data_IF_493332349287
#
_entry.id   IF_493332349287
#
_cell.length_a   1.000
_cell.length_b   1.000
_cell.length_c   1.000
_cell.angle_alpha   90.00
_cell.angle_beta   90.00
_cell.angle_gamma   90.00
#
_symmetry.space_group_name_H-M   'P 1'
#
loop_
_entity.id
_entity.type
_entity.pdbx_description
1 polymer ?
#
# COMPACT_ATOMS: atom_id res chain seq x y z
N UNK A 1 -10.91 -18.72 25.94
CA UNK A 1 -11.69 -17.68 24.39
C UNK A 1 -10.17 -17.03 24.42
N UNK A 2 -9.61 -17.16 23.02
CA UNK A 2 -8.51 -16.74 22.75
C UNK A 2 -9.40 -15.13 21.54
N UNK A 3 -9.30 -13.98 22.26
CA UNK A 3 -9.53 -12.78 21.74
C UNK A 3 -8.74 -12.67 20.52
N UNK A 4 -9.21 -13.24 19.33
CA UNK A 4 -8.09 -12.77 18.58
C UNK A 4 -7.83 -11.22 18.09
N UNK A 5 -7.64 -10.26 18.11
CA UNK A 5 -7.36 -8.61 18.44
C UNK A 5 -7.04 -8.29 16.16
N UNK A 6 -7.47 -8.15 15.96
CA UNK A 6 -7.15 -7.53 14.64
C UNK A 6 -5.81 -6.63 14.58
N UNK A 7 -5.49 -7.24 13.46
CA UNK A 7 -3.67 -6.57 12.87
C UNK A 7 -4.28 -5.53 12.21
N UNK A 8 -4.21 -4.23 12.31
CA UNK A 8 -4.40 -3.39 11.03
C UNK A 8 -2.81 -3.15 10.45
N UNK A 9 -2.04 -3.86 10.04
CA UNK A 9 -0.71 -3.95 9.41
C UNK A 9 -1.83 -5.02 8.10
N UNK A 10 -2.61 -6.03 8.32
CA UNK A 10 -3.12 -7.11 7.17
C UNK A 10 -4.32 -5.99 6.18
N UNK A 11 -5.07 -5.53 7.25
CA UNK A 11 -5.74 -4.47 6.95
C UNK A 11 -4.90 -3.28 6.01
N UNK A 12 -4.18 -2.27 6.38
CA UNK A 12 -3.21 -1.45 5.78
C UNK A 12 -2.86 -2.01 4.28
N UNK A 13 -2.14 -3.34 4.31
CA UNK A 13 -1.23 -3.87 3.27
C UNK A 13 -2.28 -4.35 2.41
N UNK A 14 -3.30 -4.39 2.75
CA UNK A 14 -4.14 -5.09 1.38
C UNK A 14 -4.88 -3.94 1.00
N UNK A 15 -5.05 -2.42 1.66
CA UNK A 15 -5.73 -1.63 1.49
C UNK A 15 -4.95 -0.74 0.07
N UNK A 16 -3.09 -0.84 0.82
CA UNK A 16 -1.97 -0.16 -0.17
C UNK A 16 -1.82 -1.26 -1.26
N UNK A 17 -2.01 -2.29 -1.32
CA UNK A 17 -1.64 -2.95 -2.09
C UNK A 17 -3.02 -3.06 -3.28
N UNK A 18 -4.34 -3.37 -3.17
CA UNK A 18 -5.63 -2.88 -4.06
C UNK A 18 -5.35 -1.44 -4.58
N UNK A 19 -5.10 -0.44 -3.78
CA UNK A 19 -4.86 1.16 -4.42
C UNK A 19 -3.85 1.12 -5.82
N UNK A 20 -2.69 0.27 -5.39
CA UNK A 20 -1.69 0.55 -6.22
C UNK A 20 -1.84 -0.94 -7.17
N UNK A 21 -2.57 -1.56 -7.50
CA UNK A 21 -2.58 -2.74 -8.52
C UNK A 21 -4.02 -1.50 -9.20
N UNK A 22 -5.35 -0.77 -8.75
CA UNK A 22 -6.25 -0.09 -9.40
C UNK A 22 -5.16 0.87 -10.41
N UNK A 23 -4.07 1.72 -9.81
CA UNK A 23 -3.44 2.62 -10.01
C UNK A 23 -2.64 2.07 -11.41
N UNK A 24 -1.73 1.14 -11.19
CA UNK A 24 -0.68 0.36 -12.22
C UNK A 24 -1.68 -0.33 -13.28
N UNK A 25 -3.03 -0.52 -12.81
CA UNK A 25 -3.97 -1.36 -14.08
C UNK A 25 -4.97 -0.55 -14.85
N UNK A 26 -4.88 0.99 -14.07
CA UNK A 26 -5.47 1.92 -14.84
C UNK A 26 -4.68 2.43 -15.75
N UNK A 27 -3.47 2.73 -15.21
CA UNK A 27 -1.88 2.38 -16.15
C UNK A 27 -1.84 1.66 -17.92
N UNK A 28 -2.15 0.44 -17.33
CA UNK A 28 -1.94 -0.71 -18.21
C UNK A 28 -2.91 -0.62 -19.32
N UNK A 29 -3.98 -0.38 -18.81
CA UNK A 29 -4.98 -0.19 -19.67
C UNK A 29 -5.10 1.14 -20.93
N UNK A 30 -4.61 2.16 -19.80
CA UNK A 30 -4.31 3.48 -20.96
C UNK A 30 -3.23 3.60 -21.69
N UNK A 31 -2.22 2.73 -21.64
CA UNK A 31 -0.63 2.78 -22.11
C UNK A 31 -0.94 2.26 -23.25
N UNK A 32 -2.14 1.77 -23.84
CA UNK A 32 -1.52 1.08 -25.37
C UNK A 32 -2.50 2.32 -25.93
N UNK A 33 -3.13 3.88 -25.76
CA UNK A 33 -3.79 4.15 -26.22
C UNK A 33 -2.57 5.62 -26.64
N UNK A 34 -1.39 5.58 -26.67
CA UNK A 34 -0.53 6.44 -27.25
C UNK A 34 0.20 7.28 -26.44
N UNK A 35 0.19 7.17 -25.14
CA UNK A 35 0.63 8.05 -24.32
C UNK A 35 1.29 7.33 -22.94
N UNK A 36 1.82 6.47 -23.63
CA UNK A 36 2.67 5.92 -22.32
C UNK A 36 3.93 6.59 -21.57
N UNK A 37 4.36 7.35 -21.94
CA UNK A 37 5.53 8.16 -20.88
C UNK A 37 4.38 8.78 -19.73
N UNK A 38 3.46 9.80 -20.50
CA UNK A 38 2.96 10.75 -19.57
C UNK A 38 1.63 9.77 -18.59
N UNK A 39 0.93 8.68 -18.83
CA UNK A 39 0.69 7.40 -17.99
C UNK A 39 1.36 7.00 -16.83
N UNK A 40 2.86 6.55 -17.10
CA UNK A 40 3.64 6.27 -16.36
C UNK A 40 4.20 7.34 -15.40
N UNK A 41 4.21 8.70 -16.20
CA UNK A 41 4.60 9.60 -14.57
C UNK A 41 3.69 10.06 -13.72
N UNK A 42 1.90 9.55 -14.14
CA UNK A 42 1.15 9.89 -13.42
C UNK A 42 0.87 8.88 -12.68
N UNK A 43 1.21 7.98 -13.00
CA UNK A 43 1.31 6.32 -12.02
C UNK A 43 2.35 6.30 -11.07
N UNK A 44 3.43 7.24 -10.78
CA UNK A 44 4.91 7.33 -10.34
C UNK A 44 3.83 8.00 -9.35
N UNK A 45 3.56 9.94 -9.98
CA UNK A 45 3.02 10.58 -9.36
C UNK A 45 1.77 10.72 -8.24
N UNK A 46 0.76 9.64 -8.81
CA UNK A 46 0.22 9.05 -8.03
C UNK A 46 0.44 8.23 -6.25
N UNK A 47 0.80 7.56 -6.73
CA UNK A 47 1.74 6.27 -5.98
C UNK A 47 2.35 7.14 -4.55
N UNK A 48 3.65 7.97 -5.32
CA UNK A 48 4.63 9.08 -4.17
C UNK A 48 3.48 9.49 -3.01
N UNK A 49 2.30 10.55 -4.26
CA UNK A 49 1.38 11.55 -3.48
C UNK A 49 0.60 10.61 -2.10
N UNK A 50 0.09 9.50 -2.39
CA UNK A 50 -0.34 8.56 -1.51
C UNK A 50 0.60 8.36 -0.90
N UNK A 51 1.62 7.91 -0.94
CA UNK A 51 2.65 7.08 0.20
C UNK A 51 3.05 8.28 0.90
N UNK A 52 3.10 9.77 0.66
CA UNK A 52 3.61 10.52 1.43
C UNK A 52 2.73 11.02 2.08
N UNK A 53 1.39 10.95 1.78
CA UNK A 53 -0.16 11.92 2.48
C UNK A 53 -0.25 10.92 3.94
N UNK A 54 0.10 9.07 3.50
CA UNK A 54 -0.18 8.44 4.53
C UNK A 54 0.79 8.30 5.39
N UNK A 55 2.04 8.11 5.06
CA UNK A 55 3.42 8.23 5.50
C UNK A 55 3.45 9.34 6.57
N UNK A 56 3.09 10.62 6.21
CA UNK A 56 2.87 11.57 6.82
C UNK A 56 2.62 11.76 7.99
N UNK A 57 0.87 11.73 8.07
CA UNK A 57 0.16 11.79 8.82
C UNK A 57 -0.44 10.44 9.89
N UNK A 58 0.05 9.49 9.10
CA UNK A 58 -0.30 8.33 10.20
C UNK A 58 1.17 7.57 10.53
N UNK A 59 2.14 8.03 10.97
CA UNK A 59 3.34 6.77 11.42
C UNK A 59 3.23 5.38 11.37
N UNK A 60 1.97 4.95 11.75
CA UNK A 60 1.40 3.45 11.90
C UNK A 60 1.96 3.00 10.58
N UNK A 61 1.69 3.76 9.30
CA UNK A 61 1.19 2.74 8.15
C UNK A 61 2.79 3.55 7.36
N UNK A 62 3.99 3.96 7.95
CA UNK A 62 5.01 4.08 7.53
C UNK A 62 5.63 2.74 7.02
N UNK A 63 5.62 2.13 5.38
CA UNK A 63 6.54 0.93 5.04
C UNK A 63 7.76 0.99 5.04
N UNK A 64 8.20 1.78 4.92
CA UNK A 64 9.90 2.00 4.93
C UNK A 64 10.51 1.71 6.35
N UNK A 65 9.78 2.59 7.77
CA UNK A 65 9.99 1.92 8.35
C UNK A 65 9.89 0.77 9.09
N UNK A 66 8.57 -0.02 8.12
CA UNK A 66 7.80 -1.73 9.05
C UNK A 66 8.80 -2.70 8.08
N UNK A 67 9.08 -2.26 6.89
CA UNK A 67 9.89 -2.92 5.58
C UNK A 67 11.42 -3.20 5.65
N UNK A 68 11.64 -2.36 5.61
CA UNK A 68 13.02 -1.62 5.81
C UNK A 68 13.26 -1.90 3.87
N UNK A 69 14.67 -2.73 3.89
CA UNK A 69 14.81 -3.50 2.76
C UNK A 69 13.69 -4.01 1.83
N UNK A 70 13.05 -4.88 2.03
CA UNK A 70 12.23 -5.72 1.93
C UNK A 70 10.83 -4.76 1.43
N UNK A 71 10.63 -3.71 1.68
CA UNK A 71 10.02 -2.69 0.60
C UNK A 71 10.22 -2.97 -0.74
N UNK A 72 11.72 -3.04 -1.48
CA UNK A 72 12.04 -3.76 -3.04
C UNK A 72 11.76 -5.07 -3.55
N UNK A 73 10.82 -5.71 -2.36
CA UNK A 73 9.81 -7.26 -2.59
C UNK A 73 8.66 -6.66 -3.28
N UNK A 74 8.15 -5.71 -2.33
CA UNK A 74 6.51 -5.08 -3.28
C UNK A 74 7.01 -4.13 -4.66
N UNK A 75 8.48 -3.36 -4.72
CA UNK A 75 8.19 -2.86 -6.00
C UNK A 75 8.25 -3.65 -6.97
N UNK A 76 8.89 -5.09 -6.64
CA UNK A 76 9.10 -6.15 -7.81
C UNK A 76 7.74 -6.65 -7.78
N UNK A 77 7.29 -6.92 -7.13
CA UNK A 77 5.32 -7.35 -6.99
C UNK A 77 4.60 -6.66 -7.65
N UNK A 78 4.62 -5.37 -7.61
CA UNK A 78 4.33 -4.31 -8.14
C UNK A 78 4.54 -4.10 -9.47
N UNK A 79 5.53 -4.34 -9.98
CA UNK A 79 6.26 -4.63 -11.22
C UNK A 79 5.92 -5.77 -12.46
N UNK A 80 5.36 -6.83 -11.69
CA UNK A 80 5.46 -8.02 -11.86
C UNK A 80 3.84 -7.75 -11.90
N UNK A 81 3.11 -7.48 -11.53
CA UNK A 81 1.26 -6.92 -11.57
C UNK A 81 1.57 -6.00 -12.41
N UNK A 82 2.26 -5.69 -12.97
CA UNK A 82 2.13 -4.38 -13.75
C UNK A 82 2.56 -5.09 -15.39
N UNK A 83 3.24 -6.07 -15.13
CA UNK A 83 3.58 -6.45 -16.27
C UNK A 83 2.42 -7.59 -16.75
N UNK A 84 1.71 -8.71 -15.55
CA UNK A 84 0.26 -9.06 -15.91
C UNK A 84 -1.10 -8.47 -16.03
N UNK A 85 -1.15 -7.35 -15.83
CA UNK A 85 -1.97 -6.73 -16.21
C UNK A 85 -1.95 -5.89 -17.90
N UNK A 86 -1.16 -5.81 -18.71
CA UNK A 86 -0.73 -5.92 -19.82
C UNK A 86 -1.46 -7.26 -20.46
N UNK A 87 -1.86 -8.28 -19.72
CA UNK A 87 -1.99 -9.68 -20.70
C UNK A 87 -3.77 -9.88 -20.10
N UNK A 88 -4.03 -8.96 -19.51
CA UNK A 88 -5.37 -8.94 -18.94
C UNK A 88 -6.20 -8.38 -20.42
N UNK A 89 -7.42 -9.48 -20.36
CA UNK A 89 -8.24 -8.82 -21.42
C UNK A 89 -9.47 -7.68 -20.66
N UNK A 90 -9.38 -6.81 -21.51
CA UNK A 90 -9.74 -4.96 -20.66
C UNK A 90 -11.36 -5.63 -20.98
N UNK A 91 -11.83 -6.14 -21.97
CA UNK A 91 -13.21 -6.28 -21.92
C UNK A 91 -14.01 -7.46 -20.56
N UNK A 92 -13.42 -8.03 -19.90
CA UNK A 92 -13.93 -8.54 -18.92
C UNK A 92 -15.20 -7.44 -17.73
N UNK A 93 -16.30 -8.56 -17.38
CA UNK A 93 -17.12 -7.57 -16.98
C UNK A 93 -16.25 -7.36 -15.43
N UNK A 94 -16.98 -6.25 -15.34
CA UNK A 94 -16.51 -5.47 -13.78
C UNK A 94 -17.07 -5.98 -12.99
N UNK A 95 -17.40 -7.31 -12.28
CA UNK A 95 -17.08 -8.29 -11.74
C UNK A 95 -16.11 -9.24 -11.12
N UNK A 96 -15.81 -9.19 -12.64
CA UNK A 96 -14.45 -10.23 -12.44
C UNK A 96 -13.43 -9.62 -12.61
N UNK A 97 -13.42 -8.33 -13.15
CA UNK A 97 -12.30 -7.20 -12.25
C UNK A 97 -12.19 -7.01 -10.65
N UNK A 98 -13.35 -6.70 -10.54
CA UNK A 98 -13.23 -6.44 -9.07
C UNK A 98 -13.11 -8.07 -7.79
N UNK A 99 -13.79 -8.97 -8.10
CA UNK A 99 -12.96 -10.26 -7.67
C UNK A 99 -11.28 -10.39 -7.67
N UNK A 100 -11.07 -10.48 -8.72
CA UNK A 100 -9.58 -10.36 -8.93
C UNK A 100 -8.66 -9.40 -7.86
N UNK A 101 -9.10 -8.14 -8.31
CA UNK A 101 -8.37 -6.80 -7.12
C UNK A 101 -8.58 -7.26 -5.66
N UNK A 102 -10.01 -7.85 -5.31
CA UNK A 102 -10.39 -8.30 -3.87
C UNK A 102 -9.35 -9.54 -3.65
N UNK A 103 -8.77 -10.57 -4.56
CA UNK A 103 -8.16 -11.95 -4.21
C UNK A 103 -6.44 -11.58 -4.34
N UNK A 104 -6.21 -10.19 -5.01
CA UNK A 104 -4.49 -10.04 -5.33
C UNK A 104 -4.44 -8.53 -3.84
N UNK A 105 -5.44 -8.08 -3.55
CA UNK A 105 -5.28 -7.55 -2.33
C UNK A 105 -5.43 -8.11 -1.06
N UNK A 106 -5.85 -8.68 -1.20
CA UNK A 106 -6.45 -9.74 -0.22
C UNK A 106 -5.33 -10.85 0.45
N UNK A 107 -4.73 -11.46 -0.47
CA UNK A 107 -3.47 -12.10 -0.28
C UNK A 107 -1.96 -11.34 0.30
N UNK A 108 -1.53 -10.30 -1.51
CA UNK A 108 -0.84 -9.76 -1.36
C UNK A 108 -0.32 -8.96 0.47
N UNK A 109 -1.67 -8.06 0.88
CA UNK A 109 -2.01 -7.63 1.60
C UNK A 109 -1.71 -8.38 2.99
N UNK A 110 -2.14 -9.40 2.72
CA UNK A 110 -1.60 -10.96 4.01
C UNK A 110 -0.29 -10.95 4.33
N UNK A 111 0.54 -11.50 2.92
CA UNK A 111 1.82 -11.54 2.85
C UNK A 111 2.83 -10.51 3.43
N UNK A 112 2.10 -9.20 3.15
CA UNK A 112 2.85 -8.24 3.27
C UNK A 112 2.63 -7.51 4.31
N UNK A 113 1.61 -7.73 4.92
CA UNK A 113 1.02 -7.55 6.31
C UNK A 113 1.98 -8.62 7.27
N UNK A 114 2.22 -9.87 7.02
CA UNK A 114 2.86 -10.66 7.92
C UNK A 114 4.48 -10.26 7.68
N UNK A 115 5.25 -9.60 7.07
CA UNK A 115 6.45 -9.40 6.63
C UNK A 115 6.94 -8.02 7.63
N UNK A 116 5.86 -7.36 7.48
CA UNK A 116 5.79 -5.95 8.31
C UNK A 116 5.94 -5.85 10.31
N UNK A 117 7.02 -5.54 10.54
CA UNK A 117 7.48 -5.23 11.64
C UNK A 117 6.43 -4.50 12.48
N UNK A 118 6.34 -5.10 13.88
CA UNK A 118 5.38 -5.08 14.86
C UNK A 118 5.57 -3.60 15.08
N UNK A 119 4.62 -2.42 15.67
CA UNK A 119 5.24 -1.17 16.08
C UNK A 119 4.37 -0.89 17.59
N UNK A 120 4.59 -0.51 18.31
CA UNK A 120 3.96 0.18 19.39
C UNK A 120 3.14 1.34 19.12
N UNK A 121 3.34 1.74 18.06
CA UNK A 121 2.40 2.75 17.31
C UNK A 121 0.79 2.38 17.15
N UNK A 122 -0.36 2.86 17.31
CA UNK A 122 -1.47 2.55 17.28
C UNK A 122 -1.95 3.04 15.82
N UNK A 123 -3.01 2.62 15.14
CA UNK A 123 -3.05 2.93 13.89
C UNK A 123 -3.73 4.35 13.47
N UNK A 124 -4.89 4.49 15.08
CA UNK A 124 -5.14 6.11 14.90
C UNK A 124 -4.14 6.85 15.10
N UNK A 125 -3.42 6.96 15.99
CA UNK A 125 -2.17 7.93 16.19
C UNK A 125 -1.65 8.30 15.01
N UNK A 126 -1.83 10.31 14.99
CA UNK A 126 -1.27 10.74 13.77
C UNK A 126 0.03 11.18 14.50
N UNK A 127 0.83 11.93 13.51
CA UNK A 127 2.05 12.53 13.76
C UNK A 127 2.33 13.60 14.64
N UNK A 128 0.70 14.20 14.91
CA UNK A 128 0.65 15.29 15.87
C UNK A 128 0.44 14.68 17.74
N UNK A 129 -0.15 13.69 17.46
CA UNK A 129 -0.34 12.79 18.76
C UNK A 129 0.86 12.33 19.34
N UNK A 130 2.03 11.49 18.59
CA UNK A 130 3.18 11.25 19.08
C UNK A 130 3.80 12.22 18.74
N UNK A 131 3.66 13.49 18.53
CA UNK A 131 4.96 14.59 18.73
C UNK A 131 4.46 14.93 20.55
N UNK A 132 2.99 15.31 20.13
CA UNK A 132 3.09 15.65 22.15
C UNK A 132 3.10 14.30 22.64
N UNK A 133 2.63 13.19 22.61
CA UNK A 133 3.29 11.76 23.58
C UNK A 133 4.89 12.06 23.71
N UNK A 134 5.52 12.45 22.40
CA UNK A 134 6.94 12.44 23.65
C UNK A 134 7.34 13.74 23.90
N UNK A 135 6.92 15.27 23.98
CA UNK A 135 6.67 16.31 24.18
C UNK A 135 6.23 15.64 26.26
N UNK A 136 5.41 14.96 26.45
CA UNK A 136 5.14 14.77 27.67
C UNK A 136 5.43 14.08 28.27
N UNK A 137 6.33 12.97 27.74
CA UNK A 137 7.12 11.83 27.91
C UNK A 137 8.81 12.35 28.31
N UNK A 138 9.55 12.96 27.50
CA UNK A 138 10.53 13.44 27.39
C UNK A 138 11.28 12.76 26.48
N UNK A 139 10.67 12.03 25.89
CA UNK A 139 11.48 10.76 24.80
C UNK A 139 11.10 11.05 23.45
N UNK A 140 12.64 10.62 22.58
CA UNK A 140 12.39 11.12 21.53
C UNK A 140 11.01 10.17 20.77
N UNK A 141 10.50 10.75 19.77
CA UNK A 141 9.35 10.09 18.94
C UNK A 141 9.25 8.85 18.84
N UNK A 142 8.76 7.74 18.38
CA UNK A 142 8.96 6.24 18.31
C UNK A 142 8.56 6.20 16.77
N UNK A 143 9.89 5.67 15.92
CA UNK A 143 9.49 5.41 14.63
C UNK A 143 9.44 4.04 14.10
#
# INVERSE_FOLDING_TARGET
MITMKFDWRYAFHAFWLYLTFMILFSTAYYFNQGHSLRMALGTIVALLVVDGLFTRNYPYFNRVNRQGALALIDIAFFALLGLLAMNFNPDWPQAIWNAMSFFLAGMGGTVDGCMAHHTRILPYQTRRDLIRKAEIQGKPIER
#
